data_IF_390048547768
#
_entry.id   IF_390048547768
#
_cell.length_a   1.000
_cell.length_b   1.000
_cell.length_c   1.000
_cell.angle_alpha   90.00
_cell.angle_beta   90.00
_cell.angle_gamma   90.00
#
_symmetry.space_group_name_H-M   'P 1'
#
loop_
_entity.id
_entity.type
_entity.pdbx_description
1 polymer ?
#
# COMPACT_ATOMS: atom_id res chain seq x y z
N UNK A 1 -29.96 -4.53 65.45
CA UNK A 1 -29.85 -3.51 64.25
C UNK A 1 -28.14 -3.35 63.45
N UNK A 2 -27.94 -4.75 63.83
CA UNK A 2 -26.10 -4.93 62.85
C UNK A 2 -26.23 -5.29 61.67
N UNK A 3 -27.50 -6.44 61.01
CA UNK A 3 -27.23 -7.69 60.52
C UNK A 3 -27.84 -7.39 58.56
N UNK A 4 -28.78 -6.01 58.61
CA UNK A 4 -29.02 -5.78 57.23
C UNK A 4 -28.55 -5.21 56.43
N UNK A 5 -27.60 -4.69 56.78
CA UNK A 5 -26.61 -4.08 55.83
C UNK A 5 -25.59 -4.84 54.72
N UNK A 6 -25.35 -5.95 55.39
CA UNK A 6 -24.38 -6.98 54.62
C UNK A 6 -24.73 -7.56 53.64
N UNK A 7 -26.46 -7.99 53.64
CA UNK A 7 -26.78 -8.86 52.93
C UNK A 7 -27.14 -8.13 51.38
N UNK A 8 -27.40 -7.46 51.84
CA UNK A 8 -27.63 -6.19 49.98
C UNK A 8 -26.47 -5.67 49.10
N UNK A 9 -25.32 -5.72 50.00
CA UNK A 9 -24.23 -5.34 49.64
C UNK A 9 -23.44 -6.10 48.41
N UNK A 10 -23.61 -7.92 49.10
CA UNK A 10 -23.65 -8.88 47.86
C UNK A 10 -24.08 -9.24 47.48
N UNK A 11 -25.27 -8.83 47.31
CA UNK A 11 -26.15 -8.86 46.25
C UNK A 11 -26.38 -7.96 45.11
N UNK A 12 -25.81 -6.49 45.13
CA UNK A 12 -25.20 -5.80 44.27
C UNK A 12 -24.07 -5.77 43.65
N UNK A 13 -23.08 -6.37 44.44
CA UNK A 13 -22.11 -6.57 44.09
C UNK A 13 -21.86 -8.36 43.03
N UNK A 14 -22.60 -8.72 43.09
CA UNK A 14 -22.96 -10.21 42.30
C UNK A 14 -23.65 -10.06 41.23
N UNK A 15 -24.66 -8.92 41.37
CA UNK A 15 -25.34 -8.65 39.83
C UNK A 15 -24.43 -7.72 39.18
N UNK A 16 -23.57 -6.79 39.79
CA UNK A 16 -22.99 -6.15 38.91
C UNK A 16 -21.52 -6.90 38.06
N UNK A 17 -21.33 -8.18 38.52
CA UNK A 17 -20.41 -9.23 38.25
C UNK A 17 -21.12 -10.10 37.20
N UNK A 18 -22.24 -9.61 37.34
CA UNK A 18 -23.27 -10.93 36.19
C UNK A 18 -23.25 -10.33 34.93
N UNK A 19 -23.36 -8.87 34.66
CA UNK A 19 -23.32 -7.43 33.95
C UNK A 19 -21.82 -7.79 32.86
N UNK A 20 -20.94 -7.94 33.66
CA UNK A 20 -19.61 -8.09 33.25
C UNK A 20 -19.71 -9.30 32.12
N UNK A 21 -20.55 -10.24 31.42
CA UNK A 21 -20.30 -10.69 30.47
C UNK A 21 -20.19 -10.09 29.54
N UNK A 22 -18.57 -9.94 28.95
CA UNK A 22 -17.95 -9.88 27.30
C UNK A 22 -18.88 -10.29 26.54
N UNK A 23 -19.33 -8.69 25.89
CA UNK A 23 -20.04 -9.00 24.80
C UNK A 23 -19.05 -9.14 23.46
N UNK A 24 -18.72 -10.54 23.64
CA UNK A 24 -17.75 -11.09 22.71
C UNK A 24 -18.42 -10.94 21.78
N UNK A 25 -18.06 -10.72 20.10
CA UNK A 25 -18.35 -10.05 18.93
C UNK A 25 -18.93 -11.56 18.70
N UNK A 26 -19.93 -11.59 18.09
CA UNK A 26 -20.39 -13.24 17.63
C UNK A 26 -19.70 -13.66 16.61
N UNK A 27 -19.08 -14.88 16.58
CA UNK A 27 -18.53 -15.78 15.21
C UNK A 27 -19.14 -16.31 14.64
N UNK A 28 -18.87 -16.30 13.10
CA UNK A 28 -19.55 -17.04 12.23
C UNK A 28 -18.86 -17.28 11.42
N UNK A 29 -18.56 -18.59 11.40
CA UNK A 29 -17.86 -19.53 11.29
C UNK A 29 -18.28 -19.69 9.93
N UNK A 30 -17.28 -19.43 8.59
CA UNK A 30 -18.04 -19.67 7.17
C UNK A 30 -18.38 -21.26 6.71
N UNK A 31 -18.07 -22.42 7.42
CA UNK A 31 -18.74 -23.78 7.83
C UNK A 31 -19.61 -24.04 8.14
N UNK A 32 -20.30 -23.13 8.62
CA UNK A 32 -22.06 -23.13 8.97
C UNK A 32 -22.80 -22.11 8.24
N UNK A 33 -22.51 -21.69 6.94
CA UNK A 33 -22.76 -21.42 5.91
C UNK A 33 -22.67 -22.30 4.52
N UNK A 34 -22.01 -23.49 4.81
CA UNK A 34 -21.74 -24.29 3.68
C UNK A 34 -20.16 -24.42 2.91
N UNK A 35 -19.83 -23.16 3.72
CA UNK A 35 -17.82 -23.75 2.92
C UNK A 35 -17.67 -25.25 3.27
N UNK A 36 -16.56 -25.38 2.41
CA UNK A 36 -15.87 -26.93 2.92
C UNK A 36 -14.52 -26.43 2.97
N UNK A 37 -13.69 -25.59 2.30
CA UNK A 37 -12.18 -25.23 2.90
C UNK A 37 -11.69 -26.25 2.05
N UNK A 38 -11.73 -27.14 0.90
CA UNK A 38 -11.17 -28.07 0.42
C UNK A 38 -10.31 -27.43 -0.80
N UNK A 39 -10.69 -26.15 -1.16
CA UNK A 39 -9.46 -25.87 -2.22
C UNK A 39 -10.12 -25.76 -3.72
N UNK A 40 -11.18 -26.53 -3.63
CA UNK A 40 -11.64 -26.99 -4.97
C UNK A 40 -12.74 -26.21 -5.28
N UNK A 41 -13.80 -26.70 -4.40
CA UNK A 41 -15.06 -25.86 -4.43
C UNK A 41 -14.97 -24.04 -4.10
N UNK A 42 -15.59 -23.64 -4.73
CA UNK A 42 -15.72 -22.41 -4.87
C UNK A 42 -16.75 -21.88 -3.01
N UNK A 43 -16.60 -21.54 -2.73
CA UNK A 43 -16.95 -21.25 -1.06
C UNK A 43 -17.70 -19.46 -1.27
N UNK A 44 -17.48 -18.94 -1.92
CA UNK A 44 -17.60 -17.34 -2.03
C UNK A 44 -18.80 -17.37 -1.81
N UNK A 45 -19.83 -18.14 -1.85
CA UNK A 45 -21.59 -18.05 -1.79
C UNK A 45 -21.34 -17.93 -0.12
N UNK A 46 -20.91 -19.08 0.51
CA UNK A 46 -21.04 -19.26 2.15
C UNK A 46 -20.13 -18.31 2.87
N UNK A 47 -19.14 -17.95 2.35
CA UNK A 47 -18.21 -16.62 3.07
C UNK A 47 -19.08 -15.64 2.98
N UNK A 48 -19.99 -14.94 1.92
CA UNK A 48 -20.27 -14.08 1.90
C UNK A 48 -21.64 -13.83 2.45
N UNK A 49 -22.70 -15.01 2.47
CA UNK A 49 -23.46 -15.41 3.07
C UNK A 49 -23.06 -15.12 4.69
N UNK A 50 -21.88 -15.74 5.47
CA UNK A 50 -21.34 -15.36 6.84
C UNK A 50 -21.33 -13.87 6.94
N UNK A 51 -20.75 -12.97 5.97
CA UNK A 51 -20.53 -11.38 5.88
C UNK A 51 -21.78 -10.75 6.53
N UNK A 52 -22.47 -11.38 5.37
CA UNK A 52 -23.71 -10.36 5.27
C UNK A 52 -24.59 -10.90 6.78
N UNK A 53 -24.61 -11.73 7.17
CA UNK A 53 -24.89 -12.50 8.63
C UNK A 53 -24.57 -12.01 9.78
N UNK A 54 -23.53 -11.33 9.70
CA UNK A 54 -22.80 -10.64 10.85
C UNK A 54 -23.03 -9.23 10.20
N UNK A 55 -23.62 -8.64 9.40
CA UNK A 55 -23.55 -7.26 9.12
C UNK A 55 -25.00 -7.11 9.97
N UNK A 56 -26.05 -8.36 9.29
CA UNK A 56 -27.37 -8.48 9.52
C UNK A 56 -27.57 -8.14 11.25
N UNK A 57 -26.48 -8.79 11.92
CA UNK A 57 -26.42 -8.76 13.33
C UNK A 57 -26.13 -7.24 14.14
N UNK A 58 -25.27 -6.69 13.21
CA UNK A 58 -24.66 -5.35 13.76
C UNK A 58 -23.67 -5.70 13.84
N UNK A 59 -23.31 -6.86 13.57
CA UNK A 59 -21.46 -6.76 13.40
C UNK A 59 -21.23 -8.33 13.69
N UNK A 60 -19.40 -8.37 13.68
CA UNK A 60 -19.38 -9.92 14.28
C UNK A 60 -17.95 -10.32 13.94
N UNK A 61 -17.26 -11.39 13.97
CA UNK A 61 -15.98 -11.99 13.50
C UNK A 61 -16.20 -12.81 12.90
N UNK A 62 -16.57 -12.85 11.42
CA UNK A 62 -16.26 -14.04 10.11
C UNK A 62 -14.91 -14.80 10.28
N UNK A 63 -15.29 -16.17 10.56
CA UNK A 63 -13.92 -16.84 10.63
C UNK A 63 -14.00 -17.82 9.37
N UNK A 64 -12.53 -17.79 8.95
CA UNK A 64 -11.95 -19.25 8.21
C UNK A 64 -11.09 -19.73 9.00
N UNK A 65 -11.21 -21.01 8.73
CA UNK A 65 -10.12 -21.95 9.95
C UNK A 65 -10.22 -23.51 9.43
N UNK A 66 -9.08 -24.00 9.44
CA UNK A 66 -9.20 -24.97 9.08
C UNK A 66 -9.16 -26.20 7.78
N UNK A 67 -8.21 -25.12 6.47
CA UNK A 67 -8.82 -24.93 4.97
C UNK A 67 -8.03 -24.00 4.12
N UNK A 68 -8.75 -24.60 2.95
CA UNK A 68 -7.94 -23.47 1.86
C UNK A 68 -9.50 -23.42 0.78
N UNK A 69 -10.01 -21.87 1.37
CA UNK A 69 -11.19 -21.40 0.78
C UNK A 69 -11.19 -20.51 -0.75
N UNK A 70 -11.23 -21.86 -1.72
CA UNK A 70 -11.45 -20.82 -2.93
C UNK A 70 -12.86 -20.16 -3.36
N UNK A 71 -12.30 -18.67 -3.59
CA UNK A 71 -13.36 -17.45 -3.71
C UNK A 71 -13.08 -16.38 -4.67
N UNK A 72 -14.41 -16.04 -5.42
CA UNK A 72 -14.40 -15.20 -5.97
C UNK A 72 -14.00 -14.21 -5.29
N UNK A 73 -14.69 -12.77 -5.30
CA UNK A 73 -14.88 -11.49 -5.15
C UNK A 73 -15.90 -11.71 -3.76
N UNK A 74 -15.76 -10.85 -3.07
CA UNK A 74 -16.06 -10.87 -1.52
C UNK A 74 -16.11 -9.36 -1.23
N UNK A 75 -17.40 -8.54 -0.86
CA UNK A 75 -17.57 -7.59 -0.28
C UNK A 75 -17.66 -7.37 1.32
N UNK A 76 -16.51 -7.03 1.88
CA UNK A 76 -16.72 -7.01 3.59
C UNK A 76 -17.41 -5.90 3.73
N UNK A 77 -18.55 -6.00 5.08
CA UNK A 77 -19.18 -4.84 5.32
C UNK A 77 -19.26 -4.31 6.52
N UNK A 78 -19.95 -3.41 6.79
CA UNK A 78 -19.73 -2.18 8.44
C UNK A 78 -20.11 -3.60 9.82
N UNK A 79 -19.43 -3.01 10.51
CA UNK A 79 -19.12 -4.04 11.64
C UNK A 79 -18.50 -5.39 11.89
N UNK A 80 -17.82 -5.52 10.53
CA UNK A 80 -17.42 -7.30 10.31
C UNK A 80 -15.98 -7.04 10.43
N UNK A 81 -15.35 -7.78 11.38
CA UNK A 81 -14.06 -8.63 11.05
C UNK A 81 -14.16 -9.88 10.22
N UNK A 82 -13.38 -9.66 9.21
CA UNK A 82 -12.65 -10.88 8.29
C UNK A 82 -11.50 -11.80 9.13
N UNK A 83 -11.54 -12.48 10.12
CA UNK A 83 -10.75 -13.50 10.28
C UNK A 83 -9.78 -14.24 9.58
N UNK A 84 -9.02 -14.78 9.13
CA UNK A 84 -8.18 -15.89 8.62
C UNK A 84 -7.49 -16.21 9.46
N UNK A 85 -7.55 -17.73 10.33
CA UNK A 85 -6.94 -18.69 10.98
C UNK A 85 -5.63 -18.77 10.33
N UNK A 86 -4.81 -18.86 11.34
CA UNK A 86 -3.48 -19.40 10.92
C UNK A 86 -3.42 -21.08 9.80
N UNK A 87 -4.31 -21.45 10.06
CA UNK A 87 -4.29 -22.79 9.91
C UNK A 87 -5.19 -22.97 8.44
N UNK A 88 -5.71 -21.47 7.76
CA UNK A 88 -6.43 -21.01 6.68
C UNK A 88 -5.84 -20.53 5.74
N UNK A 89 -6.18 -20.90 4.83
CA UNK A 89 -5.75 -20.63 3.58
C UNK A 89 -7.11 -19.80 2.50
N UNK A 90 -7.41 -17.91 2.28
CA UNK A 90 -7.99 -18.04 0.76
C UNK A 90 -7.33 -17.56 0.14
N UNK A 91 -8.31 -18.81 -0.90
CA UNK A 91 -7.34 -18.91 -2.09
C UNK A 91 -8.44 -18.29 -3.30
N UNK A 92 -7.59 -17.32 -4.11
CA UNK A 92 -8.23 -16.30 -5.38
C UNK A 92 -8.59 -17.18 -6.40
N UNK A 93 -10.12 -17.26 -6.57
CA UNK A 93 -10.32 -18.37 -7.91
C UNK A 93 -9.75 -18.01 -9.27
N UNK A 94 -9.11 -18.58 -10.25
CA UNK A 94 -8.78 -18.95 -11.40
C UNK A 94 -9.50 -18.01 -12.54
N UNK A 95 -10.65 -18.43 -12.57
CA UNK A 95 -11.69 -17.21 -13.24
C UNK A 95 -11.99 -16.20 -13.09
N UNK A 96 -11.50 -15.21 -13.82
CA UNK A 96 -11.77 -13.74 -13.79
C UNK A 96 -13.68 -13.32 -14.18
N UNK A 97 -14.31 -14.19 -14.14
CA UNK A 97 -15.78 -13.96 -13.65
C UNK A 97 -16.44 -13.94 -12.63
N UNK A 98 -15.69 -14.61 -11.91
CA UNK A 98 -16.14 -14.53 -10.39
C UNK A 98 -15.54 -13.10 -9.57
N UNK A 99 -15.20 -12.33 -10.43
CA UNK A 99 -14.68 -10.67 -9.60
C UNK A 99 -15.59 -9.88 -10.73
N UNK A 100 -16.97 -9.68 -10.28
CA UNK A 100 -17.68 -8.40 -10.69
C UNK A 100 -16.97 -6.69 -10.57
N UNK A 101 -16.94 -5.96 -11.55
CA UNK A 101 -16.43 -4.49 -11.77
C UNK A 101 -17.15 -3.88 -10.48
N UNK A 102 -16.97 -3.40 -9.67
CA UNK A 102 -17.27 -2.41 -8.47
C UNK A 102 -17.22 -0.53 -9.17
N UNK A 103 -17.28 -0.81 -10.61
CA UNK A 103 -17.81 0.76 -11.06
C UNK A 103 -18.76 1.37 -10.70
N UNK A 104 -19.92 0.78 -10.40
CA UNK A 104 -21.09 1.54 -9.43
C UNK A 104 -21.13 1.64 -8.17
N UNK A 105 -20.28 1.57 -7.74
CA UNK A 105 -20.73 1.96 -5.76
C UNK A 105 -20.17 3.23 -6.16
N UNK A 106 -20.58 4.26 -4.67
CA UNK A 106 -20.72 5.29 -4.72
C UNK A 106 -19.10 6.06 -5.17
N UNK A 107 -18.15 5.95 -4.14
CA UNK A 107 -16.92 6.46 -4.37
C UNK A 107 -15.97 5.99 -5.37
N UNK A 108 -16.35 5.45 -6.61
CA UNK A 108 -15.37 4.93 -7.56
C UNK A 108 -16.15 5.49 -9.23
N UNK A 109 -16.15 6.35 -9.19
CA UNK A 109 -16.29 7.03 -10.37
C UNK A 109 -15.61 6.15 -11.50
N UNK A 110 -16.28 5.64 -12.46
CA UNK A 110 -15.47 5.12 -13.78
C UNK A 110 -14.00 6.13 -14.16
N UNK A 111 -13.25 5.24 -13.92
CA UNK A 111 -11.97 5.81 -14.30
C UNK A 111 -10.59 5.46 -14.26
N UNK A 112 -10.14 4.92 -15.47
CA UNK A 112 -8.39 4.81 -16.08
C UNK A 112 -7.45 5.06 -14.91
N UNK A 113 -8.40 3.72 -13.88
CA UNK A 113 -7.00 2.99 -13.43
C UNK A 113 -6.08 2.36 -14.56
N UNK A 114 -5.21 1.75 -14.31
CA UNK A 114 -4.28 1.53 -15.33
C UNK A 114 -4.95 0.26 -16.53
N UNK A 115 -6.00 -0.58 -15.80
CA UNK A 115 -6.55 -1.40 -16.04
C UNK A 115 -8.13 -1.19 -16.36
N UNK A 116 -9.16 -1.19 -16.55
CA UNK A 116 -10.22 -0.21 -17.11
C UNK A 116 -11.12 -1.23 -16.16
N UNK A 117 -10.80 -1.88 -15.06
CA UNK A 117 -12.06 -2.42 -13.88
C UNK A 117 -11.52 -2.42 -12.37
N UNK A 118 -12.39 -2.21 -11.80
CA UNK A 118 -12.54 -2.54 -10.68
C UNK A 118 -12.91 -3.33 -10.05
N UNK A 119 -11.91 -4.10 -10.33
CA UNK A 119 -12.10 -5.64 -9.14
C UNK A 119 -11.25 -6.15 -8.29
N UNK A 120 -11.59 -7.13 -7.73
CA UNK A 120 -11.08 -7.04 -6.25
C UNK A 120 -11.20 -8.42 -5.58
N UNK A 121 -10.04 -8.77 -5.07
CA UNK A 121 -10.33 -10.22 -4.14
C UNK A 121 -11.72 -9.76 -3.08
N UNK A 122 -11.20 -8.89 -2.20
CA UNK A 122 -11.67 -8.28 -0.67
C UNK A 122 -12.32 -7.10 -1.86
N UNK A 123 -13.21 -6.73 -1.34
CA UNK A 123 -13.75 -5.08 -1.66
C UNK A 123 -14.67 -4.37 0.04
N UNK A 124 -14.79 -3.25 -0.26
CA UNK A 124 -15.46 -2.53 0.42
C UNK A 124 -15.75 -1.18 0.14
N UNK A 125 -16.93 -1.03 0.63
CA UNK A 125 -17.56 1.00 0.16
C UNK A 125 -17.74 1.27 0.98
N UNK A 126 -18.34 2.48 1.91
CA UNK A 126 -18.44 3.42 2.60
C UNK A 126 -18.51 2.90 3.60
N UNK A 127 -17.90 1.67 4.02
CA UNK A 127 -17.91 0.85 5.21
C UNK A 127 -17.03 1.57 6.17
N UNK A 128 -17.77 1.16 7.83
CA UNK A 128 -17.37 1.46 9.04
C UNK A 128 -16.97 0.69 10.34
N UNK A 129 -15.97 0.77 10.24
CA UNK A 129 -15.22 -0.63 11.86
C UNK A 129 -15.34 -1.90 11.00
N UNK A 130 -14.32 -1.69 10.02
CA UNK A 130 -14.39 -3.24 9.41
C UNK A 130 -12.66 -3.88 9.48
N UNK A 131 -12.59 -5.31 9.69
CA UNK A 131 -11.38 -5.55 10.37
C UNK A 131 -10.93 -6.64 9.00
N UNK A 132 -9.55 -6.60 8.48
CA UNK A 132 -9.22 -8.15 8.19
C UNK A 132 -8.07 -8.93 9.29
N UNK A 133 -8.03 -9.45 9.73
CA UNK A 133 -7.48 -9.87 11.07
C UNK A 133 -7.09 -11.64 10.66
N UNK A 134 -5.91 -11.45 11.43
CA UNK A 134 -5.53 -13.62 11.37
C UNK A 134 -3.84 -13.77 10.85
N UNK A 135 -3.48 -14.70 11.57
CA UNK A 135 -2.46 -15.03 10.83
C UNK A 135 -2.22 -16.41 9.81
N UNK A 136 -3.33 -16.41 8.96
CA UNK A 136 -3.63 -16.93 8.16
C UNK A 136 -3.25 -16.29 6.75
N UNK A 137 -3.76 -17.27 5.69
CA UNK A 137 -2.67 -16.93 4.04
C UNK A 137 -4.01 -16.00 3.13
N UNK A 138 -3.44 -14.88 2.83
CA UNK A 138 -4.32 -14.79 1.42
C UNK A 138 -3.70 -15.47 0.25
N UNK A 139 -3.48 -16.23 -0.63
CA UNK A 139 -3.37 -16.50 -2.04
C UNK A 139 -4.12 -16.02 -3.17
N UNK A 140 -3.78 -15.07 -3.66
CA UNK A 140 -4.18 -14.78 -4.90
C UNK A 140 -3.65 -15.29 -5.90
N UNK A 141 -3.31 -16.48 -6.20
CA UNK A 141 -3.76 -17.70 -7.35
C UNK A 141 -2.89 -16.97 -8.34
N UNK A 142 -1.87 -16.15 -8.26
CA UNK A 142 -1.57 -14.99 -9.25
C UNK A 142 -0.84 -15.54 -10.44
N UNK A 143 -0.16 -16.97 -10.46
CA UNK A 143 0.15 -17.65 -11.53
C UNK A 143 -0.92 -18.10 -13.09
N UNK A 144 -1.91 -18.44 -12.10
CA UNK A 144 -3.23 -18.44 -12.90
C UNK A 144 -4.04 -17.03 -13.70
N UNK A 145 -3.11 -16.00 -13.39
CA UNK A 145 -3.66 -14.64 -14.05
C UNK A 145 -2.99 -14.46 -14.92
N UNK A 146 -1.94 -14.77 -15.61
CA UNK A 146 -0.78 -15.22 -15.96
C UNK A 146 -0.83 -15.38 -17.40
N UNK A 147 -0.72 -14.74 -18.13
CA UNK A 147 -0.86 -15.12 -19.98
C UNK A 147 0.33 -15.43 -20.42
N UNK A 148 1.47 -14.83 -20.08
CA UNK A 148 2.93 -15.06 -20.92
C UNK A 148 3.92 -14.21 -20.10
N UNK A 149 4.93 -15.48 -19.98
CA UNK A 149 5.71 -14.51 -19.25
C UNK A 149 7.20 -14.31 -20.82
N UNK A 150 7.66 -13.14 -20.63
CA UNK A 150 8.36 -13.25 -21.73
C UNK A 150 9.76 -12.42 -21.57
N UNK A 151 10.71 -12.73 -21.76
CA UNK A 151 12.09 -11.73 -21.87
C UNK A 151 11.36 -10.05 -22.01
N UNK A 152 11.36 -8.94 -21.36
CA UNK A 152 11.46 -7.88 -21.86
C UNK A 152 13.12 -7.59 -21.85
N UNK A 153 13.20 -6.69 -23.08
CA UNK A 153 14.41 -5.44 -22.72
C UNK A 153 14.30 -4.17 -22.45
N UNK A 154 14.26 -4.06 -21.57
CA UNK A 154 14.01 -2.38 -21.40
C UNK A 154 15.23 -2.41 -21.49
N UNK A 155 15.93 -1.08 -21.90
CA UNK A 155 16.99 -0.21 -22.11
C UNK A 155 18.48 -1.25 -22.28
N UNK A 156 18.49 -1.41 -22.84
CA UNK A 156 19.41 -2.63 -23.14
C UNK A 156 19.79 -3.81 -21.90
N UNK A 157 18.55 -4.17 -21.19
CA UNK A 157 18.36 -5.32 -20.06
C UNK A 157 17.91 -5.87 -20.63
N UNK A 158 18.07 -7.45 -20.42
CA UNK A 158 17.68 -8.63 -20.26
C UNK A 158 16.81 -9.31 -18.99
N UNK A 159 15.95 -8.93 -18.31
CA UNK A 159 14.89 -9.38 -17.56
C UNK A 159 13.48 -10.23 -18.09
N UNK A 160 13.06 -11.19 -17.02
CA UNK A 160 12.10 -11.93 -17.37
C UNK A 160 10.86 -11.28 -16.79
N UNK A 161 10.05 -10.44 -17.81
CA UNK A 161 8.76 -9.90 -16.94
C UNK A 161 7.98 -10.72 -17.64
N UNK A 162 6.87 -11.30 -16.51
CA UNK A 162 5.67 -11.47 -16.48
C UNK A 162 4.64 -10.80 -17.32
N UNK A 163 3.90 -10.71 -17.98
CA UNK A 163 2.68 -10.52 -18.85
C UNK A 163 1.21 -10.92 -18.45
N UNK A 164 0.87 -10.12 -17.05
CA UNK A 164 -0.53 -10.61 -16.64
C UNK A 164 -1.82 -10.34 -17.82
N UNK A 165 -2.43 -11.53 -18.08
CA UNK A 165 -4.07 -11.46 -18.43
C UNK A 165 -4.19 -10.13 -18.28
N UNK A 166 -5.11 -10.02 -19.44
CA UNK A 166 -6.10 -8.33 -19.85
C UNK A 166 -6.61 -8.12 -18.87
N UNK A 167 -7.37 -8.84 -18.09
CA UNK A 167 -8.07 -9.16 -16.96
C UNK A 167 -7.92 -9.96 -15.36
N UNK A 168 -6.40 -9.40 -15.60
CA UNK A 168 -6.02 -10.21 -13.89
C UNK A 168 -6.76 -8.98 -12.89
N UNK A 169 -6.34 -9.72 -11.82
CA UNK A 169 -7.15 -8.68 -10.60
C UNK A 169 -6.32 -7.07 -10.13
N UNK A 170 -6.72 -6.18 -10.67
CA UNK A 170 -5.73 -4.89 -10.85
C UNK A 170 -5.43 -4.50 -9.09
N UNK A 171 -6.34 -5.19 -8.26
CA UNK A 171 -6.03 -5.22 -6.30
C UNK A 171 -6.70 -6.19 -5.81
N UNK A 172 -6.32 -6.31 -5.24
CA UNK A 172 -6.39 -7.83 -3.66
C UNK A 172 -7.63 -7.65 -2.73
N UNK A 173 -6.88 -6.49 -2.22
CA UNK A 173 -8.18 -5.49 -1.17
C UNK A 173 -8.33 -4.43 -1.97
N UNK A 174 -9.33 -3.78 -1.89
CA UNK A 174 -9.34 -2.48 -2.00
C UNK A 174 -10.94 -1.83 -1.14
N UNK A 175 -10.09 -0.36 -0.18
CA UNK A 175 -11.27 -0.44 0.68
C UNK A 175 -11.37 1.18 0.20
N UNK A 176 -12.61 1.71 -0.35
CA UNK A 176 -12.96 3.08 -0.81
C UNK A 176 -13.62 3.74 0.54
N UNK A 177 -14.02 4.96 0.27
CA UNK A 177 -14.56 5.54 1.50
C UNK A 177 -14.61 4.82 2.80
N UNK A 178 -13.84 4.35 3.61
CA UNK A 178 -13.78 3.47 4.78
C UNK A 178 -13.88 4.03 5.68
N UNK A 179 -14.45 4.05 7.21
CA UNK A 179 -13.58 4.78 8.26
C UNK A 179 -13.18 3.54 9.91
N UNK A 180 -11.96 3.77 10.28
CA UNK A 180 -11.95 2.87 11.27
C UNK A 180 -11.94 1.72 11.14
N UNK A 181 -10.96 1.50 10.39
CA UNK A 181 -10.20 0.22 9.40
C UNK A 181 -8.70 -0.60 10.08
N UNK A 182 -9.39 -1.84 10.27
CA UNK A 182 -7.87 -3.04 11.05
C UNK A 182 -7.37 -3.55 9.95
N UNK A 183 -6.07 -3.64 9.53
CA UNK A 183 -5.95 -4.92 8.83
C UNK A 183 -4.89 -5.28 9.55
N UNK A 184 -4.58 -6.69 9.94
CA UNK A 184 -3.19 -6.87 11.32
C UNK A 184 -2.71 -8.56 10.50
N UNK A 185 -1.75 -8.79 10.84
CA UNK A 185 -0.91 -10.05 10.91
C UNK A 185 -1.22 -11.22 9.76
N UNK A 186 -2.14 -10.84 8.49
CA UNK A 186 -2.23 -11.27 7.64
C UNK A 186 -1.07 -11.50 6.55
N UNK A 187 -0.42 -12.73 6.17
CA UNK A 187 0.17 -12.99 4.94
C UNK A 187 -0.56 -12.96 4.20
N UNK A 188 -0.04 -12.28 2.57
CA UNK A 188 -0.33 -11.96 1.33
C UNK A 188 0.38 -13.28 0.18
N UNK A 189 0.60 -13.44 -0.49
CA UNK A 189 0.93 -14.33 -1.27
C UNK A 189 0.62 -14.67 -2.79
N UNK A 190 1.11 -14.54 -3.92
CA UNK A 190 1.00 -14.94 -5.00
C UNK A 190 -0.06 -14.05 -5.92
N UNK A 191 0.53 -12.59 -5.73
CA UNK A 191 -0.20 -11.50 -6.15
C UNK A 191 0.24 -11.64 -7.45
N UNK A 192 -0.92 -11.28 -8.19
CA UNK A 192 -0.88 -11.20 -9.69
C UNK A 192 -0.43 -9.48 -10.13
N UNK A 193 -0.19 -9.16 -11.47
CA UNK A 193 0.05 -8.01 -11.81
C UNK A 193 -0.96 -6.99 -11.33
N UNK A 194 -1.48 -7.09 -9.67
CA UNK A 194 -2.36 -6.30 -9.05
C UNK A 194 -1.76 -5.72 -8.21
N UNK A 195 -2.19 -4.30 -7.19
CA UNK A 195 -1.89 -3.84 -6.02
C UNK A 195 -2.45 -4.62 -4.82
N UNK A 196 -1.53 -5.35 -4.08
CA UNK A 196 -2.18 -5.94 -2.72
C UNK A 196 -2.88 -5.12 -1.99
N UNK A 197 -2.75 -4.10 -1.56
CA UNK A 197 -3.61 -3.67 -0.50
C UNK A 197 -3.79 -1.65 -1.35
N UNK A 198 -5.20 -1.73 -1.68
CA UNK A 198 -5.12 -0.25 -1.62
C UNK A 198 -6.17 0.52 -1.16
N UNK A 199 -6.20 1.25 0.14
CA UNK A 199 -6.54 2.11 0.27
C UNK A 199 -6.77 3.28 0.45
N UNK A 200 -7.99 3.97 -0.40
CA UNK A 200 -8.88 4.80 -1.04
C UNK A 200 -9.74 5.62 -0.06
N UNK A 201 -9.59 7.17 -0.51
CA UNK A 201 -10.52 8.26 0.68
C UNK A 201 -10.91 7.56 2.41
N UNK A 202 -10.04 6.98 2.73
CA UNK A 202 -10.49 6.14 4.30
C UNK A 202 -9.69 6.82 5.05
N UNK A 203 -10.42 6.67 6.49
CA UNK A 203 -10.08 7.21 7.42
C UNK A 203 -10.07 6.85 8.70
N UNK A 204 -9.20 7.02 9.53
CA UNK A 204 -8.60 6.28 10.51
C UNK A 204 -8.15 4.35 10.40
N UNK A 205 -7.19 4.76 9.81
CA UNK A 205 -6.94 3.25 9.42
C UNK A 205 -5.69 2.82 10.08
N UNK A 206 -5.37 1.88 10.64
CA UNK A 206 -4.28 0.72 11.39
C UNK A 206 -4.21 -0.17 10.04
N UNK A 207 -3.04 -0.59 9.68
CA UNK A 207 -2.17 -1.79 9.32
C UNK A 207 -1.44 -1.82 10.07
N UNK A 208 -1.10 -2.95 10.52
CA UNK A 208 -0.09 -3.85 11.37
C UNK A 208 0.42 -5.46 10.68
N UNK A 209 2.15 -5.54 11.15
CA UNK A 209 1.80 -6.76 11.47
C UNK A 209 1.79 -7.93 9.99
N UNK A 210 1.67 -7.21 8.96
CA UNK A 210 1.48 -8.09 7.49
C UNK A 210 2.92 -8.45 6.46
N UNK A 211 2.52 -9.64 6.22
CA UNK A 211 4.07 -10.11 5.46
C UNK A 211 3.26 -9.83 3.88
N UNK A 212 3.94 -9.22 2.95
CA UNK A 212 3.25 -9.03 1.66
C UNK A 212 4.80 -9.61 0.90
N UNK A 213 4.26 -10.92 0.29
CA UNK A 213 5.79 -11.80 -0.23
C UNK A 213 5.20 -11.92 -1.75
N UNK A 214 4.87 -10.95 -2.36
CA UNK A 214 5.16 -11.42 -3.87
C UNK A 214 6.20 -11.51 -5.01
N UNK A 215 5.59 -12.31 -6.26
CA UNK A 215 7.00 -12.25 -7.19
C UNK A 215 7.62 -11.04 -7.15
N UNK A 216 8.90 -10.90 -7.04
CA UNK A 216 9.57 -9.51 -7.64
C UNK A 216 9.52 -9.48 -9.16
N UNK A 217 9.11 -10.85 -10.16
CA UNK A 217 9.57 -10.53 -11.38
C UNK A 217 7.85 -10.07 -11.88
N UNK A 218 6.98 -9.97 -11.35
CA UNK A 218 5.69 -9.53 -11.57
C UNK A 218 5.35 -8.09 -11.87
N UNK A 219 5.47 -7.57 -13.20
CA UNK A 219 4.61 -6.03 -13.10
C UNK A 219 3.63 -5.58 -12.09
N UNK A 220 3.88 -4.62 -11.38
CA UNK A 220 2.22 -3.81 -10.81
C UNK A 220 1.64 -4.86 -9.92
N UNK A 221 2.81 -5.35 -9.01
CA UNK A 221 2.19 -5.86 -7.97
C UNK A 221 2.31 -5.43 -6.30
N UNK A 222 2.05 -3.67 -6.61
CA UNK A 222 2.80 -2.65 -5.74
C UNK A 222 2.08 -3.59 -3.95
N UNK A 223 2.82 -2.86 -2.87
CA UNK A 223 2.28 -3.56 -1.62
C UNK A 223 0.93 -3.24 -1.19
N UNK A 224 1.21 -1.77 0.06
CA UNK A 224 0.64 -0.77 0.22
C UNK A 224 0.31 0.79 -0.67
N UNK A 225 -0.75 0.85 -0.92
CA UNK A 225 -1.23 2.02 -1.48
C UNK A 225 -2.28 2.85 -0.72
N UNK A 226 -1.81 4.04 -0.06
CA UNK A 226 -2.65 4.86 0.62
C UNK A 226 -2.96 5.99 -0.58
N UNK A 227 -3.84 6.25 -0.75
CA UNK A 227 -4.64 7.02 -1.40
C UNK A 227 -5.93 8.01 -1.33
N UNK A 228 -5.34 9.36 -0.79
CA UNK A 228 -6.85 10.59 -0.48
C UNK A 228 -6.86 10.03 0.96
N UNK A 229 -6.45 9.37 1.67
CA UNK A 229 -6.84 9.16 3.09
C UNK A 229 -5.71 9.60 4.38
N UNK A 230 -6.99 9.92 5.47
CA UNK A 230 -5.89 10.35 6.88
C UNK A 230 -6.03 9.44 7.73
N UNK A 231 -5.04 9.98 8.74
CA UNK A 231 -5.15 8.86 9.86
C UNK A 231 -5.07 7.59 9.35
N UNK A 232 -3.58 7.42 8.92
CA UNK A 232 -3.17 6.53 8.47
C UNK A 232 -1.94 5.68 9.24
N UNK A 233 -2.43 4.50 9.99
CA UNK A 233 -1.19 4.17 10.47
C UNK A 233 -0.06 2.84 10.08
N UNK A 234 1.14 2.40 9.14
CA UNK A 234 0.89 0.86 8.76
C UNK A 234 2.57 1.21 10.13
N UNK A 235 2.58 -0.35 10.55
CA UNK A 235 3.53 -0.84 11.02
C UNK A 235 4.05 -2.23 10.99
N UNK A 236 5.66 -2.72 11.16
CA UNK A 236 5.91 -3.89 12.00
C UNK A 236 5.32 -4.87 10.33
N UNK A 237 5.38 -4.34 9.39
CA UNK A 237 5.09 -5.09 8.08
C UNK A 237 6.38 -5.56 7.46
N UNK A 238 6.99 -6.67 6.94
CA UNK A 238 7.44 -7.27 5.63
C UNK A 238 6.75 -7.45 4.33
N UNK A 239 7.64 -6.21 3.18
CA UNK A 239 7.00 -5.82 2.23
C UNK A 239 7.93 -6.27 1.16
N UNK A 240 7.82 -7.36 0.34
CA UNK A 240 8.72 -7.70 -0.73
C UNK A 240 7.56 -7.97 -2.07
N UNK A 241 8.06 -6.74 -3.03
CA UNK A 241 7.14 -6.54 -4.25
C UNK A 241 8.12 -6.49 -5.54
N UNK A 242 7.04 -6.66 -6.50
CA UNK A 242 8.03 -6.72 -8.34
C UNK A 242 7.86 -5.19 -8.22
N UNK A 243 6.93 -4.41 -8.03
CA UNK A 243 6.46 -2.76 -8.07
C UNK A 243 6.61 -2.18 -6.51
N UNK A 244 6.21 -0.93 -6.70
CA UNK A 244 6.62 -0.22 -5.59
C UNK A 244 6.08 -0.66 -4.32
N UNK A 245 6.14 -0.95 -3.40
CA UNK A 245 6.23 -1.50 -1.77
C UNK A 245 5.39 -0.59 -0.91
N UNK A 246 5.31 -0.12 -0.38
CA UNK A 246 4.73 1.41 0.26
C UNK A 246 4.51 2.85 -0.82
N UNK A 247 3.33 3.48 -0.85
CA UNK A 247 3.11 4.23 -2.00
C UNK A 247 2.00 5.27 -1.43
N UNK A 248 2.30 6.44 -0.88
CA UNK A 248 1.33 7.43 -0.58
C UNK A 248 1.01 8.52 -1.52
N UNK A 249 -0.02 8.61 -2.36
CA UNK A 249 -0.73 9.02 -3.42
C UNK A 249 -2.09 10.34 -2.87
N UNK A 250 -2.23 11.31 -3.67
CA UNK A 250 -3.79 11.70 -3.48
C UNK A 250 -4.17 12.24 -4.43
N UNK A 251 -4.50 11.32 -5.37
CA UNK A 251 -5.39 11.03 -6.65
C UNK A 251 -6.76 11.01 -6.42
N UNK A 252 -7.22 11.96 -6.47
CA UNK A 252 -8.91 12.53 -6.17
C UNK A 252 -9.67 12.30 -7.24
N UNK A 253 -9.00 11.65 -8.65
CA UNK A 253 -9.83 11.79 -9.54
C UNK A 253 -11.05 11.22 -9.52
N UNK A 254 -11.03 9.65 -8.77
CA UNK A 254 -12.32 9.18 -8.59
C UNK A 254 -13.35 9.74 -7.66
N UNK A 255 -12.71 10.57 -6.73
CA UNK A 255 -13.58 11.72 -5.86
C UNK A 255 -14.77 12.30 -6.68
N UNK A 256 -15.62 13.05 -5.77
CA UNK A 256 -16.38 14.04 -5.61
C UNK A 256 -15.50 15.47 -5.85
N UNK A 257 -14.93 15.63 -4.52
CA UNK A 257 -13.83 16.70 -4.29
C UNK A 257 -12.82 16.34 -4.36
N UNK A 258 -11.61 17.36 -4.50
CA UNK A 258 -10.20 17.32 -4.04
C UNK A 258 -9.67 16.79 -2.35
N UNK A 259 -9.49 15.48 -2.18
CA UNK A 259 -8.79 15.20 -0.53
C UNK A 259 -7.78 15.07 -0.71
N UNK A 260 -6.79 15.55 0.16
CA UNK A 260 -5.65 15.24 0.87
C UNK A 260 -5.02 13.70 1.24
N UNK A 261 -3.97 13.47 0.84
CA UNK A 261 -3.30 12.57 1.52
C UNK A 261 -2.40 12.42 3.24
N UNK A 262 -2.85 12.66 4.18
CA UNK A 262 -2.25 13.61 5.26
C UNK A 262 -2.32 12.31 6.53
N UNK A 263 -1.01 12.65 7.40
CA UNK A 263 -1.50 12.29 9.08
C UNK A 263 -0.78 10.66 8.63
N UNK A 264 -0.46 10.21 7.61
CA UNK A 264 0.21 8.95 7.67
C UNK A 264 1.71 8.43 8.27
N UNK A 265 1.48 7.90 9.39
CA UNK A 265 3.04 7.57 9.92
C UNK A 265 2.87 6.00 9.49
N UNK A 266 4.38 5.57 9.24
CA UNK A 266 4.77 4.47 8.51
C UNK A 266 6.35 3.72 9.83
N UNK A 267 5.96 2.98 9.84
CA UNK A 267 6.97 2.47 11.22
C UNK A 267 7.49 1.37 11.42
N UNK A 268 8.72 0.28 11.60
CA UNK A 268 9.05 -0.82 11.97
C UNK A 268 8.98 -1.66 10.78
N UNK A 269 9.15 -1.13 9.44
CA UNK A 269 9.01 -2.21 8.15
C UNK A 269 10.52 -2.46 7.69
N UNK A 270 10.40 -3.81 6.86
CA UNK A 270 11.55 -4.26 6.17
C UNK A 270 10.97 -4.19 4.80
N UNK A 271 11.40 -3.44 3.75
CA UNK A 271 10.98 -2.90 2.56
C UNK A 271 11.90 -3.57 1.36
N UNK A 272 11.64 -4.28 0.39
CA UNK A 272 11.86 -4.71 -1.01
C UNK A 272 11.04 -4.95 -2.25
N UNK A 273 11.75 -4.35 -3.10
CA UNK A 273 10.98 -3.70 -4.37
C UNK A 273 12.24 -3.20 -5.44
N UNK A 274 11.30 -4.08 -6.95
CA UNK A 274 11.93 -4.16 -8.18
C UNK A 274 11.82 -2.38 -8.32
N UNK A 275 10.87 -1.90 -7.93
CA UNK A 275 10.47 -0.43 -8.21
C UNK A 275 11.35 0.50 -7.17
N UNK A 276 10.31 1.09 -5.95
CA UNK A 276 10.90 2.15 -5.16
C UNK A 276 10.04 1.13 -3.64
N UNK A 277 11.08 1.38 -2.41
CA UNK A 277 10.82 1.14 -1.79
C UNK A 277 9.55 2.18 -0.70
N UNK A 278 10.05 3.12 -0.85
CA UNK A 278 8.83 4.30 -0.63
C UNK A 278 9.14 4.93 -1.65
N UNK A 279 7.43 5.35 -2.11
CA UNK A 279 6.73 6.47 -2.93
C UNK A 279 6.17 7.32 -2.59
N UNK A 280 6.47 8.50 -3.10
CA UNK A 280 5.46 9.50 -2.24
C UNK A 280 5.03 10.02 -4.18
N UNK A 281 3.67 10.54 -4.30
CA UNK A 281 3.32 10.58 -5.05
C UNK A 281 3.42 10.55 -6.84
N UNK A 282 2.26 10.79 -7.31
CA UNK A 282 2.89 10.75 -8.74
C UNK A 282 1.79 11.40 -9.82
N UNK A 283 1.29 11.16 -11.03
CA UNK A 283 0.50 11.85 -11.95
C UNK A 283 -0.72 12.11 -11.13
N UNK A 284 -0.91 13.40 -11.39
CA UNK A 284 -2.32 14.56 -10.92
C UNK A 284 -2.90 13.93 -9.46
N UNK A 285 -1.90 14.25 -8.62
CA UNK A 285 -1.91 13.75 -7.01
C UNK A 285 -2.12 15.37 -7.04
N UNK A 286 -3.40 14.99 -5.44
CA UNK A 286 -3.39 16.92 -4.90
C UNK A 286 -2.43 17.04 -4.11
N UNK A 287 -2.36 17.05 -3.02
CA UNK A 287 -1.65 17.19 -1.63
C UNK A 287 -1.67 16.10 -1.16
N UNK A 288 -0.32 16.01 -0.92
CA UNK A 288 0.61 15.13 0.44
C UNK A 288 1.05 15.34 1.47
N UNK A 289 0.39 15.53 2.88
CA UNK A 289 1.61 16.22 3.66
C UNK A 289 1.12 15.42 5.09
N UNK A 290 2.34 16.25 6.01
CA UNK A 290 2.41 15.60 7.66
C UNK A 290 2.36 13.96 7.78
N UNK A 291 3.08 13.68 6.83
CA UNK A 291 3.74 12.14 7.23
C UNK A 291 4.98 11.81 7.58
N UNK A 292 5.08 10.88 9.01
CA UNK A 292 6.49 10.60 9.20
C UNK A 292 6.92 9.02 8.35
N UNK A 293 7.98 8.63 7.94
CA UNK A 293 8.60 7.54 8.03
C UNK A 293 9.45 7.13 8.86
N UNK A 294 9.89 5.75 9.85
CA UNK A 294 10.84 6.05 10.31
C UNK A 294 11.13 4.40 10.42
N UNK A 295 12.66 4.22 11.30
CA UNK A 295 12.69 2.81 11.74
C UNK A 295 12.42 1.64 10.40
N UNK A 296 12.54 2.04 9.50
CA UNK A 296 12.70 1.31 8.27
C UNK A 296 13.94 1.04 7.78
N UNK A 297 13.99 -0.58 7.33
CA UNK A 297 15.24 -1.06 6.53
C UNK A 297 14.29 -1.18 5.00
N UNK A 298 15.19 -0.47 4.04
CA UNK A 298 14.95 -0.81 2.34
C UNK A 298 16.09 -1.73 2.22
N UNK A 299 16.17 -3.26 1.49
CA UNK A 299 17.05 -3.69 0.63
C UNK A 299 16.80 -4.50 -0.71
N UNK A 300 18.03 -4.66 -1.44
CA UNK A 300 17.82 -4.74 -2.37
C UNK A 300 16.57 -4.52 -3.32
N UNK A 301 16.60 -3.17 -3.30
CA UNK A 301 15.62 -2.34 -3.91
C UNK A 301 16.44 -1.56 -5.30
N UNK A 302 15.35 -0.99 -6.31
CA UNK A 302 15.97 -0.44 -7.38
C UNK A 302 16.14 1.02 -6.86
N UNK A 303 15.28 1.89 -6.27
CA UNK A 303 14.86 3.28 -5.69
C UNK A 303 14.29 3.21 -4.12
N UNK A 304 15.23 3.61 -3.38
CA UNK A 304 14.84 3.44 -1.68
C UNK A 304 13.72 4.68 -1.48
N UNK A 305 13.98 5.83 -1.90
CA UNK A 305 12.65 6.80 -1.81
C UNK A 305 12.45 7.25 -2.88
N UNK A 306 11.23 7.23 -3.53
CA UNK A 306 11.33 8.13 -5.07
C UNK A 306 9.66 9.09 -4.05
N UNK A 307 10.20 10.43 -5.16
CA UNK A 307 9.06 11.57 -5.22
C UNK A 307 9.42 11.70 -6.83
N UNK A 308 8.50 11.43 -7.82
CA UNK A 308 8.59 11.54 -9.13
C UNK A 308 6.99 11.80 -9.13
N UNK A 309 7.37 13.30 -9.75
CA UNK A 309 6.43 14.10 -10.06
C UNK A 309 5.93 13.98 -11.67
N UNK A 310 5.67 12.96 -12.29
CA UNK A 310 5.36 13.30 -13.82
C UNK A 310 4.78 14.40 -14.06
N UNK A 311 4.41 14.68 -15.33
CA UNK A 311 3.45 15.76 -16.07
C UNK A 311 2.18 15.50 -16.38
N UNK A 312 1.57 16.01 -16.24
CA UNK A 312 -0.59 16.05 -16.01
C UNK A 312 -0.26 15.19 -17.02
N UNK A 313 -1.35 14.08 -17.27
CA UNK A 313 -1.69 13.63 -18.56
C UNK A 313 -3.26 14.26 -18.53
N UNK A 314 -3.30 14.84 -19.86
CA UNK A 314 -4.72 15.47 -20.40
C UNK A 314 -4.73 14.02 -21.68
N UNK A 315 -5.35 13.29 -21.23
CA UNK A 315 -5.86 12.34 -21.78
C UNK A 315 -8.17 13.08 -21.85
N UNK A 316 -8.61 12.57 -23.34
CA UNK A 316 -9.74 13.16 -23.57
C UNK A 316 -10.40 12.06 -22.43
N UNK A 317 -11.56 12.68 -21.85
CA UNK A 317 -12.65 12.30 -20.71
C UNK A 317 -12.09 12.28 -19.25
N UNK A 318 -10.50 12.88 -18.88
CA UNK A 318 -10.18 13.06 -17.98
C UNK A 318 -10.89 14.53 -17.17
N UNK A 319 -11.62 14.37 -16.29
CA UNK A 319 -12.52 15.51 -16.12
C UNK A 319 -11.66 16.26 -15.07
N UNK A 320 -11.90 17.78 -14.96
CA UNK A 320 -11.22 18.53 -14.38
C UNK A 320 -11.01 18.44 -12.61
N UNK A 321 -11.26 17.25 -12.32
CA UNK A 321 -11.08 16.99 -11.00
C UNK A 321 -9.32 17.04 -10.54
N UNK A 322 -8.60 18.14 -10.28
CA UNK A 322 -7.25 18.54 -9.90
C UNK A 322 -6.89 19.51 -10.61
N UNK A 323 -7.66 20.22 -10.21
CA UNK A 323 -7.39 21.96 -10.74
C UNK A 323 -5.87 22.32 -9.81
N UNK A 324 -5.90 21.52 -8.70
CA UNK A 324 -4.83 21.81 -7.98
C UNK A 324 -3.53 21.19 -8.61
N UNK A 325 -2.10 22.08 -8.30
CA UNK A 325 -0.87 21.73 -8.22
C UNK A 325 -0.82 20.64 -7.22
N UNK A 326 0.12 19.55 -7.89
CA UNK A 326 0.57 18.47 -6.84
C UNK A 326 1.08 19.27 -5.99
N UNK A 327 1.07 19.33 -4.12
CA UNK A 327 1.85 19.61 -3.40
C UNK A 327 2.20 18.13 -1.82
N UNK A 328 3.67 18.47 -2.21
CA UNK A 328 4.34 17.59 -1.32
C UNK A 328 4.84 17.81 0.13
N UNK A 329 4.51 17.94 1.11
CA UNK A 329 4.97 18.94 1.92
C UNK A 329 5.02 18.66 3.36
N UNK A 330 6.04 19.06 3.98
CA UNK A 330 5.69 18.50 5.69
C UNK A 330 6.52 16.95 5.98
N UNK A 331 7.17 16.54 5.44
CA UNK A 331 7.43 15.31 5.45
C UNK A 331 8.89 14.50 6.22
N UNK A 332 8.88 13.98 6.92
CA UNK A 332 10.30 13.80 7.67
C UNK A 332 10.07 11.68 7.66
N UNK A 333 11.45 11.50 6.99
CA UNK A 333 12.37 10.16 7.08
C UNK A 333 13.53 10.16 8.00
N UNK A 334 13.15 9.19 9.10
CA UNK A 334 14.37 9.01 10.12
C UNK A 334 14.44 7.63 10.72
N UNK A 335 15.61 7.51 10.70
CA UNK A 335 16.61 6.28 11.09
C UNK A 335 15.96 5.09 10.51
N UNK A 336 16.39 5.42 9.17
CA UNK A 336 16.42 4.24 7.73
C UNK A 336 17.99 3.91 7.44
N UNK A 337 17.95 2.71 7.42
CA UNK A 337 18.99 1.68 6.93
C UNK A 337 18.43 1.13 5.08
N UNK A 338 19.17 2.04 4.40
CA UNK A 338 19.35 1.01 2.50
C UNK A 338 20.67 0.45 2.35
N UNK A 339 20.20 -0.96 2.09
CA UNK A 339 21.88 -1.21 1.10
C UNK A 339 20.97 -2.35 0.31
N UNK A 340 21.89 -2.24 -0.94
CA UNK A 340 21.36 -3.08 -2.31
C UNK A 340 20.87 -2.19 -3.20
N UNK A 341 20.69 -0.99 -3.10
CA UNK A 341 20.12 0.10 -3.86
C UNK A 341 20.73 0.02 -5.20
N UNK A 342 19.86 -0.59 -6.11
CA UNK A 342 20.15 -0.85 -7.46
C UNK A 342 20.21 0.80 -8.33
N UNK A 343 19.74 1.40 -8.37
CA UNK A 343 19.59 2.75 -8.58
C UNK A 343 19.86 3.75 -7.28
N UNK A 344 19.01 4.68 -6.99
CA UNK A 344 19.22 5.12 -6.11
C UNK A 344 18.76 5.72 -4.45
N UNK A 345 19.29 5.84 -3.63
CA UNK A 345 19.01 6.08 -2.57
C UNK A 345 17.61 6.92 -2.23
N UNK A 346 17.67 7.85 -2.95
CA UNK A 346 16.52 9.02 -3.18
C UNK A 346 16.69 10.16 -4.41
N UNK A 347 15.48 9.17 -5.10
CA UNK A 347 14.92 10.12 -6.43
C UNK A 347 13.97 11.16 -6.31
N UNK A 348 14.41 12.50 -6.18
CA UNK A 348 13.31 13.55 -6.52
C UNK A 348 13.33 14.23 -8.05
N UNK A 349 12.23 14.00 -8.39
CA UNK A 349 12.08 14.95 -9.70
C UNK A 349 10.77 15.09 -9.85
N UNK A 350 10.56 16.59 -10.68
CA UNK A 350 9.36 17.42 -11.08
C UNK A 350 9.93 17.07 -12.12
N UNK A 351 9.04 16.89 -13.16
CA UNK A 351 9.09 16.27 -14.67
C UNK A 351 8.64 17.64 -15.35
N UNK A 352 8.95 17.71 -16.56
CA UNK A 352 8.49 19.11 -17.35
C UNK A 352 6.77 19.12 -17.45
N UNK A 353 6.53 19.96 -17.36
CA UNK A 353 4.82 20.11 -17.39
C UNK A 353 4.61 20.32 -18.70
N UNK A 354 3.31 19.85 -19.66
CA UNK A 354 3.12 20.41 -20.54
C UNK A 354 2.51 21.45 -20.20
N UNK A 355 2.07 22.30 -21.54
CA UNK A 355 1.65 23.54 -21.36
C UNK A 355 0.54 23.96 -20.88
N UNK A 356 0.34 24.68 -19.79
CA UNK A 356 -0.83 24.81 -19.23
C UNK A 356 -1.20 24.26 -18.29
N UNK A 357 -0.28 23.38 -17.57
CA UNK A 357 0.19 22.30 -16.58
C UNK A 357 0.18 23.22 -15.00
N UNK A 358 -0.74 23.25 -13.97
CA UNK A 358 -0.14 23.72 -12.86
C UNK A 358 1.46 23.31 -12.10
N UNK A 359 2.07 24.00 -11.85
CA UNK A 359 3.04 23.71 -11.23
C UNK A 359 3.21 22.78 -9.91
N UNK A 360 3.94 21.85 -10.18
CA UNK A 360 4.13 21.29 -8.60
C UNK A 360 5.04 21.59 -7.74
N UNK A 361 4.81 21.49 -6.26
CA UNK A 361 5.65 21.91 -5.20
C UNK A 361 6.26 20.39 -4.32
N UNK A 362 7.52 20.45 -3.96
CA UNK A 362 7.81 20.14 -2.66
C UNK A 362 8.63 20.92 -2.02
N UNK A 363 8.05 21.00 -0.64
CA UNK A 363 9.13 21.72 0.40
C UNK A 363 8.71 21.03 1.78
N UNK A 364 9.93 21.74 2.51
CA UNK A 364 9.85 21.02 3.63
C UNK A 364 9.85 19.77 4.38
N UNK A 365 10.90 19.01 3.48
CA UNK A 365 11.05 17.24 3.60
C UNK A 365 12.38 17.25 4.34
N UNK A 366 12.43 16.94 5.56
CA UNK A 366 13.55 16.60 6.26
C UNK A 366 13.85 14.71 6.31
N UNK A 367 14.87 14.63 6.30
CA UNK A 367 15.82 13.20 6.32
C UNK A 367 16.65 13.22 7.78
N UNK A 368 16.82 12.07 8.42
CA UNK A 368 17.28 12.37 9.56
C UNK A 368 17.74 10.94 9.94
N UNK A 369 19.32 10.52 10.09
CA UNK A 369 19.51 9.27 10.73
C UNK A 369 19.71 8.54 9.25
N UNK A 370 19.75 8.91 8.07
CA UNK A 370 19.81 7.67 7.20
C UNK A 370 21.01 7.83 6.19
N UNK A 371 20.80 6.19 6.04
CA UNK A 371 22.71 5.67 5.81
C UNK A 371 22.01 5.12 4.46
N UNK A 372 22.69 4.92 3.91
CA UNK A 372 22.34 4.04 2.33
C UNK A 372 23.78 3.90 1.33
N UNK A 373 23.83 2.96 1.04
CA UNK A 373 24.35 2.12 0.00
C UNK A 373 24.08 2.06 -1.50
N UNK A 374 24.42 2.15 -2.54
CA UNK A 374 23.97 1.51 -3.91
C UNK A 374 24.57 2.54 -4.89
N UNK A 375 24.25 1.90 -6.13
CA UNK A 375 24.68 1.91 -7.20
C UNK A 375 25.15 3.28 -7.70
N UNK A 376 24.18 4.37 -7.34
CA UNK A 376 24.45 6.06 -7.55
C UNK A 376 23.91 6.93 -6.50
N UNK A 377 24.43 8.20 -5.89
CA UNK A 377 24.08 8.83 -5.04
C UNK A 377 22.59 9.59 -5.58
N UNK A 378 22.05 10.41 -4.19
CA UNK A 378 20.42 10.76 -4.47
C UNK A 378 20.78 11.47 -5.80
N UNK A 379 19.25 12.10 -6.08
CA UNK A 379 19.13 12.97 -7.70
C UNK A 379 18.25 13.66 -6.59
N UNK A 380 18.05 14.75 -7.05
CA UNK A 380 17.24 16.36 -6.85
C UNK A 380 16.91 17.21 -7.67
N UNK A 381 16.40 17.16 -8.35
CA UNK A 381 15.78 18.00 -9.89
C UNK A 381 14.55 18.05 -9.37
N UNK A 382 14.64 19.31 -9.60
CA UNK A 382 12.81 20.53 -9.33
C UNK A 382 12.73 20.93 -10.87
N UNK A 383 12.28 22.04 -10.80
CA UNK A 383 12.14 23.19 -12.51
C UNK A 383 12.73 24.34 -11.87
N UNK A 384 13.12 25.13 -12.57
CA UNK A 384 13.14 26.88 -13.05
C UNK A 384 11.52 27.52 -12.33
N UNK A 385 10.76 26.98 -12.53
CA UNK A 385 9.43 27.72 -12.17
C UNK A 385 8.74 26.84 -10.67
N UNK A 386 9.35 25.63 -10.45
CA UNK A 386 8.64 24.86 -9.01
C UNK A 386 10.14 24.19 -8.56
N UNK A 387 10.92 24.97 -7.71
CA UNK A 387 12.45 23.66 -7.55
C UNK A 387 11.97 23.39 -6.23
N UNK A 388 12.21 22.38 -5.91
CA UNK A 388 12.60 21.30 -4.67
C UNK A 388 13.36 22.62 -3.58
N UNK A 389 12.01 23.11 -2.63
CA UNK A 389 12.68 23.95 -1.41
C UNK A 389 12.67 23.35 0.07
N UNK A 390 13.63 23.66 0.85
CA UNK A 390 13.36 23.89 1.91
C UNK A 390 13.96 22.00 2.36
N UNK A 391 14.86 21.40 1.94
CA UNK A 391 14.97 20.16 2.14
C UNK A 391 16.38 20.09 3.57
N UNK A 392 15.98 19.11 4.56
CA UNK A 392 17.35 19.38 5.41
C UNK A 392 17.57 17.69 5.63
N UNK A 393 18.72 17.69 5.51
CA UNK A 393 19.67 16.28 5.73
C UNK A 393 20.15 16.36 7.20
N UNK A 394 20.01 15.75 8.08
CA UNK A 394 20.33 15.56 9.83
C UNK A 394 21.38 14.41 9.97
N UNK A 395 22.67 14.58 10.07
CA UNK A 395 23.34 12.80 10.69
C UNK A 395 23.37 11.78 9.44
N UNK A 396 23.23 12.05 8.23
CA UNK A 396 22.97 11.37 6.85
C UNK A 396 24.65 10.73 6.18
N UNK A 397 24.53 9.44 5.71
CA UNK A 397 25.54 9.21 4.58
C UNK A 397 24.84 8.59 3.59
N UNK A 398 25.20 8.87 2.43
CA UNK A 398 25.26 8.12 1.00
C UNK A 398 26.36 7.81 0.52
N UNK A 399 26.36 6.41 0.11
CA UNK A 399 27.58 5.97 -0.69
C UNK A 399 27.43 4.97 -1.82
N UNK A 400 27.84 5.44 -2.75
CA UNK A 400 28.04 4.95 -4.04
C UNK A 400 28.85 3.56 -4.01
N UNK A 401 28.45 2.30 -4.73
CA UNK A 401 29.31 1.54 -4.41
C UNK A 401 29.56 0.86 -6.01
N UNK A 402 30.43 0.15 -6.56
CA UNK A 402 30.60 -0.61 -7.51
C UNK A 402 29.72 -1.31 -8.34
N UNK A 403 29.28 -1.58 -9.30
CA UNK A 403 28.68 -2.95 -9.49
C UNK A 403 28.64 -4.39 -9.16
N UNK A 404 30.28 -4.66 -8.92
CA UNK A 404 30.67 -6.02 -8.48
C UNK A 404 30.34 -6.33 -7.06
N UNK A 405 29.85 -5.21 -6.62
CA UNK A 405 29.38 -5.07 -5.17
C UNK A 405 27.68 -5.57 -4.88
N UNK A 406 26.72 -5.22 -6.18
CA UNK A 406 25.74 -5.81 -5.92
C UNK A 406 25.34 -6.49 -7.42
N UNK A 407 25.83 -7.95 -7.88
CA UNK A 407 26.21 -9.07 -8.73
C UNK A 407 24.89 -8.68 -9.33
N UNK A 408 23.48 -8.97 -8.38
CA UNK A 408 21.86 -9.31 -8.93
C UNK A 408 21.05 -7.35 -9.70
N UNK A 409 22.30 -6.94 -9.65
CA UNK A 409 21.64 -5.36 -10.76
C UNK A 409 21.37 -5.70 -11.71
N UNK A 410 21.85 -6.07 -12.87
CA UNK A 410 21.77 -6.65 -14.08
C UNK A 410 19.85 -7.38 -13.48
N UNK A 411 19.73 -8.07 -13.11
CA UNK A 411 18.59 -8.69 -12.81
C UNK A 411 17.23 -7.39 -12.82
N UNK A 412 17.31 -6.45 -12.12
CA UNK A 412 16.31 -5.11 -11.74
C UNK A 412 15.81 -4.36 -13.08
N UNK A 413 14.48 -4.65 -13.10
CA UNK A 413 14.15 -3.98 -14.36
C UNK A 413 13.96 -3.11 -14.38
N UNK A 414 13.36 -2.03 -13.28
CA UNK A 414 13.58 -1.43 -13.18
C UNK A 414 14.17 0.07 -12.61
N UNK A 415 15.78 -0.47 -12.34
CA UNK A 415 16.73 0.45 -12.18
C UNK A 415 16.84 0.74 -13.76
N UNK A 416 16.94 0.82 -15.06
CA UNK A 416 17.31 1.25 -15.82
C UNK A 416 16.70 2.42 -17.09
N UNK A 417 15.56 2.82 -16.08
CA UNK A 417 14.77 4.46 -16.97
C UNK A 417 15.46 5.68 -15.58
N UNK A 418 15.79 5.54 -14.23
CA UNK A 418 16.57 6.40 -13.09
C UNK A 418 18.18 6.53 -13.79
N UNK A 419 18.47 5.50 -14.06
CA UNK A 419 19.79 5.44 -14.08
C UNK A 419 20.37 5.79 -15.54
N UNK A 420 19.80 6.47 -16.68
CA UNK A 420 20.08 7.07 -17.49
C UNK A 420 21.37 8.92 -17.68
N UNK A 421 20.92 9.03 -16.05
CA UNK A 421 22.21 10.32 -15.91
C UNK A 421 23.08 9.71 -14.62
N UNK A 422 24.23 9.21 -15.35
CA UNK A 422 25.00 8.86 -15.15
C UNK A 422 26.10 9.87 -13.96
N UNK A 423 24.96 10.95 -14.00
CA UNK A 423 25.61 11.76 -12.74
C UNK A 423 25.84 11.50 -11.53
N UNK A 424 26.93 11.50 -10.91
CA UNK A 424 27.00 11.15 -9.20
C UNK A 424 25.61 11.57 -8.29
N UNK A 425 26.26 12.51 -7.44
CA UNK A 425 25.36 13.52 -6.41
C UNK A 425 24.69 14.77 -7.90
N UNK A 426 23.35 14.92 -7.75
CA UNK A 426 22.71 16.24 -8.56
C UNK A 426 21.64 16.76 -7.54
N UNK A 427 21.94 18.20 -8.33
CA UNK A 427 21.48 19.23 -7.84
C UNK A 427 20.83 19.90 -8.90
N UNK A 428 19.78 20.28 -9.19
CA UNK A 428 18.87 20.96 -9.64
C UNK A 428 18.20 21.52 -9.72
N UNK A 429 17.70 23.22 -9.32
CA UNK A 429 16.47 23.74 -9.32
C UNK A 429 16.28 23.09 -7.77
N UNK A 430 17.11 23.73 -6.89
CA UNK A 430 16.79 23.23 -5.46
C UNK A 430 16.87 24.53 -4.80
N UNK A 431 16.01 24.55 -3.59
CA UNK A 431 16.69 26.25 -3.29
C UNK A 431 16.53 25.48 -1.28
N UNK A 432 16.59 26.43 -0.44
CA UNK A 432 16.77 25.85 0.94
C UNK A 432 17.43 24.48 1.17
N UNK A 433 18.03 24.30 0.71
CA UNK A 433 19.00 22.65 1.16
C UNK A 433 19.70 23.22 2.25
N UNK A 434 19.85 21.87 3.18
CA UNK A 434 20.56 21.98 4.49
C UNK A 434 21.28 20.81 4.60
N UNK A 435 22.27 20.65 4.64
CA UNK A 435 23.29 19.50 4.87
C UNK A 435 23.99 19.73 6.44
N UNK A 436 23.79 18.60 7.32
CA UNK A 436 24.29 18.82 8.62
C UNK A 436 24.51 17.48 9.33
N UNK A 437 26.13 17.39 9.10
CA UNK A 437 26.42 15.97 9.56
C UNK A 437 26.59 15.02 8.34
N UNK A 438 26.45 15.24 6.69
CA UNK A 438 25.56 14.65 5.68
C UNK A 438 26.54 14.47 5.05
N UNK A 439 26.98 13.02 4.46
CA UNK A 439 27.88 12.37 3.54
C UNK A 439 27.71 11.74 2.93
N UNK A 440 28.53 12.61 1.54
CA UNK A 440 28.09 11.88 0.28
C UNK A 440 29.45 10.54 -0.29
N UNK A 441 29.64 9.77 -0.24
CA UNK A 441 30.81 9.08 -0.30
C UNK A 441 30.75 7.76 -1.91
N UNK A 442 32.08 8.27 -2.46
CA UNK A 442 32.13 7.49 -3.79
C UNK A 442 33.54 6.35 -3.31
N UNK A 443 32.95 5.24 -3.50
CA UNK A 443 33.58 3.85 -2.66
C UNK A 443 34.50 3.19 -4.30
#
# INVERSE_FOLDING_TARGET
MKNIFTFQSIALTALFIVLATTLRAADFNVRDFGAKGDGERKDTVAIQSAIDAAEKKGGGRVVLCDGIFLSGALRLKSGVEFHIDRTATLLASPDIADFPDWTNVNHVVKENLPRTRNVALIFSDEAKKIAITGSGTIDCNGERHIKEKKQANWTGWKYERVHPMTNSLPRVVFFAGCSDVVIRDVTMVGQPAGWSYWIHDCDLVQISGLKILANVRYPNNDGIHINCSRDVTVSDCIIETGDDALVVRANSRSLKENKSCERVVVNNCSLRSWASGIRIGWTNDGVIRDCSFSNIVIHDTSVGVAFVLPPRRNAPGWTDYGREATLVENLSFSNIRMSGIYARPILASIRAAQKGVLAAAMRDIRFSNVHATGLELPFFAGRADCPLDGWIFDNCSFSKVSEEKLPDWKQHGSASWDRKEKEGFVMRHTKGFKFNNTEFNVQ
#
